data_IF_147843519343
#
_entry.id   IF_147843519343
#
_cell.length_a   1.000
_cell.length_b   1.000
_cell.length_c   1.000
_cell.angle_alpha   90.00
_cell.angle_beta   90.00
_cell.angle_gamma   90.00
#
_symmetry.space_group_name_H-M   'P 1'
#
loop_
_entity.id
_entity.type
_entity.pdbx_description
1 polymer ?
#
# COMPACT_ATOMS: atom_id res chain seq x y z
N UNK A 1 19.79 14.50 10.05
CA UNK A 1 18.82 13.52 9.36
C UNK A 1 18.22 14.16 8.38
N UNK A 2 17.35 13.67 7.25
CA UNK A 2 16.62 14.47 5.97
C UNK A 2 15.51 15.35 7.02
N UNK A 3 14.84 16.31 6.31
CA UNK A 3 13.69 17.14 6.38
C UNK A 3 12.56 16.20 6.18
N UNK A 4 11.50 16.42 6.61
CA UNK A 4 10.33 15.86 6.48
C UNK A 4 9.79 16.16 4.48
N UNK A 5 10.29 16.67 4.78
CA UNK A 5 10.16 17.84 2.62
C UNK A 5 11.17 16.69 1.94
N UNK A 6 12.35 16.57 2.66
CA UNK A 6 13.23 16.23 1.88
C UNK A 6 12.86 14.32 1.33
N UNK A 7 12.16 13.78 2.30
CA UNK A 7 11.54 12.41 2.75
C UNK A 7 10.62 11.93 1.62
N UNK A 8 9.62 13.27 2.06
CA UNK A 8 8.39 13.62 0.98
C UNK A 8 8.73 13.27 -0.73
N UNK A 9 9.95 14.27 -1.17
CA UNK A 9 10.59 14.61 -2.34
C UNK A 9 11.48 13.26 -2.68
N UNK A 10 11.66 12.45 -1.84
CA UNK A 10 11.86 11.25 -2.43
C UNK A 10 11.09 10.38 -2.25
N UNK A 11 9.81 10.22 -1.24
CA UNK A 11 9.13 9.53 -1.49
C UNK A 11 8.11 9.43 -3.13
N UNK A 12 8.09 10.58 -3.37
CA UNK A 12 7.17 11.38 -4.68
C UNK A 12 8.11 10.98 -6.06
N UNK A 13 9.39 10.95 -6.36
CA UNK A 13 10.61 10.26 -7.38
C UNK A 13 10.31 8.72 -7.76
N UNK A 14 10.24 8.13 -6.07
CA UNK A 14 10.23 6.57 -5.54
C UNK A 14 8.83 6.09 -6.33
N UNK A 15 7.75 6.68 -6.02
CA UNK A 15 6.91 6.22 -6.30
C UNK A 15 5.82 6.90 -7.67
N UNK A 16 6.30 7.88 -8.36
CA UNK A 16 6.18 7.90 -9.89
C UNK A 16 6.87 7.08 -10.45
N UNK A 17 8.10 6.77 -9.98
CA UNK A 17 8.91 5.90 -10.60
C UNK A 17 8.41 4.66 -11.17
N UNK A 18 7.52 4.25 -10.35
CA UNK A 18 6.86 3.07 -10.14
C UNK A 18 5.48 2.35 -10.77
N UNK A 19 4.78 3.97 -11.23
CA UNK A 19 3.14 4.17 -11.87
C UNK A 19 3.31 2.58 -12.68
N UNK A 20 3.99 2.84 -13.81
CA UNK A 20 4.13 2.13 -15.15
C UNK A 20 3.78 0.54 -15.04
N UNK A 21 4.76 0.03 -13.25
CA UNK A 21 4.81 -1.28 -13.01
C UNK A 21 3.72 -1.75 -12.37
N UNK A 22 2.83 -0.62 -11.54
CA UNK A 22 1.83 -1.13 -11.12
C UNK A 22 0.55 -1.22 -12.18
N UNK A 23 0.54 -0.38 -12.78
CA UNK A 23 -0.17 -0.12 -13.69
C UNK A 23 -0.26 -2.02 -14.96
N UNK A 24 0.46 -1.87 -15.21
CA UNK A 24 1.02 -3.54 -16.22
C UNK A 24 0.61 -4.12 -15.41
N UNK A 25 0.80 -4.62 -13.50
CA UNK A 25 0.95 -5.53 -13.14
C UNK A 25 -0.55 -5.50 -12.42
N UNK A 26 -1.35 -4.30 -12.58
CA UNK A 26 -2.59 -4.37 -11.65
C UNK A 26 -3.34 -5.55 -11.24
N UNK A 27 -3.49 -6.23 -12.65
CA UNK A 27 -4.40 -7.32 -12.59
C UNK A 27 -4.05 -8.66 -11.33
N UNK A 28 -2.59 -8.50 -11.12
CA UNK A 28 -1.61 -9.64 -10.31
C UNK A 28 -1.71 -8.97 -8.90
N UNK A 29 -1.40 -7.31 -8.96
CA UNK A 29 -1.04 -6.97 -7.73
C UNK A 29 -2.50 -6.78 -6.60
N UNK A 30 -3.74 -6.71 -7.62
CA UNK A 30 -5.39 -6.60 -6.86
C UNK A 30 -5.52 -7.94 -6.55
N UNK A 31 -5.52 -9.06 -7.28
CA UNK A 31 -5.53 -9.98 -7.10
C UNK A 31 -5.12 -10.27 -5.78
N UNK A 32 -4.02 -10.25 -5.09
CA UNK A 32 -2.73 -10.28 -4.02
C UNK A 32 -3.56 -9.25 -2.71
N UNK A 33 -3.91 -8.27 -3.23
CA UNK A 33 -4.52 -7.41 -2.15
C UNK A 33 -5.65 -6.84 -2.03
N UNK A 34 -6.75 -7.54 -2.80
CA UNK A 34 -8.12 -7.72 -2.61
C UNK A 34 -8.81 -8.47 -1.38
N UNK A 35 -8.42 -9.51 -0.73
CA UNK A 35 -8.74 -9.59 0.61
C UNK A 35 -8.42 -8.86 1.72
N UNK A 36 -7.18 -7.87 1.63
CA UNK A 36 -6.86 -6.85 2.56
C UNK A 36 -8.08 -5.95 2.33
N UNK A 37 -8.41 -5.17 1.15
CA UNK A 37 -9.39 -4.24 0.66
C UNK A 37 -10.49 -4.51 1.47
N UNK A 38 -11.12 -6.18 0.93
CA UNK A 38 -12.33 -6.02 1.60
C UNK A 38 -12.68 -6.25 3.04
N UNK A 39 -11.26 -6.73 3.81
CA UNK A 39 -11.24 -7.17 5.31
C UNK A 39 -11.44 -5.48 5.89
N UNK A 40 -10.91 -3.95 5.08
CA UNK A 40 -10.70 -3.08 5.53
C UNK A 40 -12.21 -2.24 5.07
N UNK A 41 -12.55 -2.69 4.48
CA UNK A 41 -14.53 -2.08 3.81
C UNK A 41 -15.84 -2.88 4.88
N UNK A 42 -15.16 -4.04 5.02
CA UNK A 42 -16.42 -4.48 6.25
C UNK A 42 -16.28 -3.98 7.93
N UNK A 43 -14.79 -3.40 8.04
CA UNK A 43 -14.78 -2.73 9.56
C UNK A 43 -14.71 -1.37 8.71
N UNK A 44 -14.95 -0.90 7.90
CA UNK A 44 -15.62 0.85 7.79
C UNK A 44 -16.73 1.21 8.15
N UNK A 45 -17.77 0.37 8.02
CA UNK A 45 -19.21 0.40 8.00
C UNK A 45 -19.46 1.51 7.12
N UNK A 46 -19.70 1.23 5.93
CA UNK A 46 -19.72 2.16 4.36
C UNK A 46 -21.20 2.16 4.56
N UNK A 47 -21.76 3.75 4.43
CA UNK A 47 -23.35 3.20 3.97
C UNK A 47 -23.57 3.96 2.00
N UNK A 48 -24.57 3.54 1.88
CA UNK A 48 -24.58 4.75 0.54
C UNK A 48 -24.15 6.35 0.11
N UNK A 49 -24.53 6.90 1.41
CA UNK A 49 -24.54 8.06 1.13
C UNK A 49 -23.62 8.49 1.57
N UNK A 50 -22.29 7.87 2.15
CA UNK A 50 -21.35 8.35 2.86
C UNK A 50 -20.45 9.04 1.64
N UNK A 51 -19.52 9.91 2.88
CA UNK A 51 -18.42 10.60 1.95
C UNK A 51 -16.60 9.91 2.38
N UNK A 52 -16.44 9.22 1.72
CA UNK A 52 -15.36 8.51 1.92
C UNK A 52 -13.93 9.00 1.28
N UNK A 53 -12.82 9.13 2.25
CA UNK A 53 -11.47 9.59 1.90
C UNK A 53 -11.02 8.46 1.61
N UNK A 54 -9.95 7.75 0.79
CA UNK A 54 -8.86 7.03 0.48
C UNK A 54 -7.22 7.73 0.88
N UNK A 55 -6.64 7.85 1.83
CA UNK A 55 -5.75 8.22 1.50
C UNK A 55 -4.35 7.50 1.12
N UNK A 56 -3.18 7.71 0.09
CA UNK A 56 -2.24 7.32 -0.31
C UNK A 56 -2.78 6.01 -1.30
N UNK A 57 -4.05 6.34 -2.00
CA UNK A 57 -4.77 5.56 -2.70
C UNK A 57 -4.03 4.51 -4.23
N UNK A 58 -2.43 5.21 -4.48
CA UNK A 58 -2.10 4.86 -5.73
C UNK A 58 -2.90 4.71 -6.86
N UNK A 59 -3.19 3.76 -7.27
CA UNK A 59 -4.13 2.64 -8.66
C UNK A 59 -5.65 2.89 -8.58
N UNK A 60 -5.87 3.13 -6.78
CA UNK A 60 -7.34 3.60 -6.66
C UNK A 60 -8.00 2.45 -5.93
N UNK A 61 -7.69 1.46 -5.25
CA UNK A 61 -7.63 0.55 -4.32
C UNK A 61 -7.42 0.67 -2.84
N UNK A 62 -8.69 0.61 -2.05
CA UNK A 62 -10.12 0.38 -2.02
C UNK A 62 -10.73 1.66 -1.91
N UNK A 63 -10.90 2.55 -3.02
CA UNK A 63 -11.63 3.84 -2.76
C UNK A 63 -12.33 3.35 -3.87
N UNK A 64 -11.83 2.83 -5.08
CA UNK A 64 -12.86 2.79 -6.39
C UNK A 64 -13.79 1.44 -6.10
N UNK A 65 -13.07 0.69 -5.34
CA UNK A 65 -14.23 -0.82 -5.03
C UNK A 65 -15.59 -0.46 -3.76
N UNK A 66 -14.96 0.77 -3.37
CA UNK A 66 -15.90 1.76 -1.98
C UNK A 66 -16.98 2.52 -2.78
N UNK A 67 -16.13 3.37 -4.12
CA UNK A 67 -17.72 4.05 -4.63
C UNK A 67 -18.65 3.44 -5.21
N UNK A 68 -18.07 1.73 -5.55
CA UNK A 68 -19.04 0.94 -6.59
C UNK A 68 -20.52 0.54 -4.95
N UNK A 69 -19.75 0.72 -4.02
CA UNK A 69 -20.52 0.25 -2.76
C UNK A 69 -21.95 1.90 -2.00
N UNK A 70 -21.19 2.97 -2.61
CA UNK A 70 -21.99 4.11 -2.46
C UNK A 70 -22.35 5.19 -3.24
N UNK A 71 -23.69 4.30 -4.40
CA UNK A 71 -24.54 4.71 -5.45
C UNK A 71 -24.38 6.31 -5.16
N UNK A 72 -24.96 7.00 -4.28
CA UNK A 72 -25.33 8.22 -3.51
C UNK A 72 -24.01 9.30 -2.76
N UNK A 73 -23.44 8.12 -2.64
CA UNK A 73 -22.18 8.84 -2.25
C UNK A 73 -20.90 8.94 -2.51
N UNK A 74 -20.16 9.64 -1.97
CA UNK A 74 -18.70 10.04 -2.61
C UNK A 74 -17.53 10.18 -2.54
N UNK A 75 -16.66 9.40 -3.25
CA UNK A 75 -15.01 9.08 -3.22
C UNK A 75 -14.04 10.00 -3.16
N UNK A 76 -13.31 10.47 -2.31
CA UNK A 76 -12.06 11.63 -2.71
C UNK A 76 -11.32 10.61 -2.59
N UNK A 77 -10.14 10.59 -3.87
CA UNK A 77 -8.78 9.11 -3.75
C UNK A 77 -7.46 10.64 -4.02
N UNK A 78 -6.91 10.28 -2.72
CA UNK A 78 -5.59 11.02 -2.45
C UNK A 78 -4.47 10.37 -2.74
N UNK A 79 -3.07 11.01 -2.98
CA UNK A 79 -2.30 10.25 -3.03
C UNK A 79 -0.73 11.73 -3.18
N UNK A 80 0.25 11.46 -2.60
CA UNK A 80 1.68 12.43 -2.91
C UNK A 80 2.25 12.03 -4.50
N UNK A 81 1.53 11.33 -5.10
CA UNK A 81 1.72 11.33 -6.60
C UNK A 81 0.49 11.41 -7.54
N UNK A 82 0.79 12.75 -8.59
CA UNK A 82 -0.17 12.52 -9.70
C UNK A 82 -0.54 11.56 -10.48
N UNK A 83 0.72 10.96 -11.02
CA UNK A 83 -0.13 10.46 -12.06
C UNK A 83 -0.02 8.61 -11.40
N UNK A 84 -0.30 8.28 -10.21
CA UNK A 84 -0.64 7.26 -9.63
C UNK A 84 -2.35 7.47 -9.91
N UNK A 85 -2.93 8.61 -9.33
CA UNK A 85 -4.00 9.25 -9.46
C UNK A 85 -4.60 9.14 -10.91
N UNK A 86 -4.04 9.72 -11.82
CA UNK A 86 -4.13 9.42 -13.34
C UNK A 86 -4.55 7.83 -13.71
N UNK A 87 -3.81 6.81 -12.86
CA UNK A 87 -3.88 5.82 -13.08
C UNK A 87 -5.50 5.52 -12.77
N UNK A 88 -5.56 6.04 -11.51
CA UNK A 88 -6.90 5.65 -10.37
C UNK A 88 -7.86 5.72 -11.23
N UNK A 89 -8.12 7.35 -11.85
CA UNK A 89 -9.08 8.17 -12.71
C UNK A 89 -9.17 7.27 -14.06
N UNK A 90 -8.48 6.68 -15.02
CA UNK A 90 -8.64 5.86 -16.07
C UNK A 90 -9.22 4.60 -15.73
N UNK A 91 -8.95 3.82 -14.76
CA UNK A 91 -9.92 2.88 -13.94
C UNK A 91 -10.99 3.28 -13.96
N UNK A 92 -11.40 4.01 -13.10
CA UNK A 92 -12.45 4.62 -12.56
C UNK A 92 -13.62 4.88 -13.78
N UNK A 93 -12.88 5.63 -15.02
CA UNK A 93 -14.01 5.42 -16.47
C UNK A 93 -14.20 3.91 -17.12
N UNK A 94 -12.89 3.36 -17.15
CA UNK A 94 -13.09 1.99 -17.02
C UNK A 94 -14.12 1.19 -16.83
N UNK A 95 -14.48 1.54 -15.39
CA UNK A 95 -15.02 0.79 -14.77
C UNK A 95 -16.32 1.38 -14.78
N UNK A 96 -16.91 2.52 -14.81
CA UNK A 96 -18.08 3.11 -15.34
C UNK A 96 -18.18 4.13 -13.93
N UNK A 97 -17.12 4.16 -12.90
CA UNK A 97 -17.55 4.73 -11.24
C UNK A 97 -17.16 6.41 -11.86
N UNK A 98 -18.39 6.79 -11.75
CA UNK A 98 -18.81 8.69 -11.87
C UNK A 98 -18.75 9.47 -10.07
N UNK A 99 -18.67 8.40 -8.84
CA UNK A 99 -18.83 9.20 -7.76
C UNK A 99 -17.78 9.32 -6.73
N UNK A 100 -16.51 9.53 -7.89
CA UNK A 100 -15.14 9.79 -7.39
C UNK A 100 -14.27 11.38 -7.81
N UNK A 101 -13.49 11.95 -6.67
CA UNK A 101 -12.41 12.93 -7.03
C UNK A 101 -11.47 12.61 -6.76
N UNK A 102 -10.29 13.14 -7.34
CA UNK A 102 -8.87 13.32 -6.99
C UNK A 102 -7.97 14.15 -6.89
N UNK A 103 -7.03 14.16 -5.91
CA UNK A 103 -6.46 15.20 -5.01
C UNK A 103 -5.34 14.81 -4.84
N UNK A 104 -3.83 15.16 -5.11
CA UNK A 104 -2.38 15.10 -4.91
C UNK A 104 -2.25 16.18 -4.04
N UNK A 105 -1.96 15.30 -2.74
CA UNK A 105 -1.35 15.96 -1.57
C UNK A 105 -1.12 14.51 -0.69
N UNK A 106 -0.30 15.78 0.32
CA UNK A 106 0.22 14.56 1.60
C UNK A 106 -0.51 14.38 2.37
N UNK A 107 -0.24 13.33 3.26
CA UNK A 107 -1.01 12.42 4.14
C UNK A 107 -0.98 13.25 5.47
N UNK A 108 -0.22 13.84 5.82
CA UNK A 108 0.47 14.55 6.58
C UNK A 108 -0.11 16.68 6.71
N UNK A 109 -0.95 16.66 5.62
CA UNK A 109 -1.21 17.91 5.56
C UNK A 109 -2.45 17.55 4.44
N UNK A 110 -3.12 17.63 5.11
CA UNK A 110 -4.82 17.35 4.39
C UNK A 110 -5.65 18.43 3.98
N UNK A 111 -6.06 18.98 2.58
CA UNK A 111 -6.59 20.03 2.22
C UNK A 111 -8.09 20.45 2.33
N UNK A 112 -8.73 19.60 3.26
CA UNK A 112 -10.07 19.32 3.73
C UNK A 112 -10.35 20.03 5.26
N UNK A 113 -11.54 20.34 5.44
CA UNK A 113 -12.28 21.21 6.13
C UNK A 113 -12.20 19.74 7.74
N UNK A 114 -12.42 20.01 8.98
CA UNK A 114 -12.54 19.22 9.78
C UNK A 114 -13.91 18.19 10.01
N UNK A 115 -14.10 17.27 10.15
CA UNK A 115 -15.20 16.42 9.92
C UNK A 115 -15.50 16.89 9.01
N UNK A 116 -15.34 16.54 7.72
CA UNK A 116 -15.63 16.40 6.25
C UNK A 116 -15.70 14.65 6.09
N UNK A 117 -15.43 13.70 6.64
CA UNK A 117 -15.28 12.42 5.87
C UNK A 117 -16.16 11.50 7.00
N UNK A 118 -17.27 10.55 6.77
CA UNK A 118 -17.61 9.81 7.67
C UNK A 118 -16.73 8.13 7.47
N UNK A 119 -16.05 8.01 6.50
CA UNK A 119 -14.80 7.16 7.15
C UNK A 119 -13.61 7.36 6.12
N UNK A 120 -12.68 7.12 6.60
CA UNK A 120 -11.62 6.89 6.21
C UNK A 120 -9.96 5.83 5.43
N UNK A 121 -9.91 5.75 4.77
CA UNK A 121 -8.99 4.45 4.60
C UNK A 121 -7.33 4.69 3.98
N UNK A 122 -6.86 3.96 4.42
CA UNK A 122 -5.29 4.00 4.12
C UNK A 122 -4.43 2.57 4.09
N UNK A 123 -4.44 1.77 2.38
CA UNK A 123 -3.85 0.61 2.27
C UNK A 123 -2.74 0.78 1.78
N UNK A 124 -1.86 0.39 2.49
CA UNK A 124 -0.61 0.47 2.93
C UNK A 124 0.67 1.76 2.59
N UNK A 125 -0.29 3.04 3.17
CA UNK A 125 0.16 4.01 2.77
C UNK A 125 1.47 4.57 4.25
N UNK A 126 0.94 4.19 4.93
CA UNK A 126 1.19 4.39 6.54
C UNK A 126 2.86 4.44 6.40
N UNK A 127 3.58 3.35 6.38
CA UNK A 127 5.29 2.90 6.26
C UNK A 127 5.91 3.60 5.38
N UNK A 128 5.28 4.93 4.66
CA UNK A 128 6.08 5.51 3.81
C UNK A 128 5.86 7.04 4.04
N UNK A 129 4.74 7.40 5.06
CA UNK A 129 4.87 8.63 5.56
C UNK A 129 6.32 9.32 6.40
N UNK A 130 6.70 10.47 6.29
CA UNK A 130 7.39 10.66 6.76
C UNK A 130 7.08 11.22 8.35
N UNK A 131 6.34 11.55 8.49
CA UNK A 131 5.48 11.78 9.67
C UNK A 131 4.26 11.04 10.47
N UNK A 132 4.06 9.76 10.44
CA UNK A 132 2.86 8.84 10.81
C UNK A 132 2.13 9.71 11.64
N UNK A 133 2.87 10.42 12.69
CA UNK A 133 1.93 10.93 14.02
C UNK A 133 0.92 12.56 13.53
N UNK A 134 1.43 13.21 13.04
CA UNK A 134 0.73 13.53 12.06
C UNK A 134 -0.08 13.73 10.58
N UNK A 135 0.31 12.56 10.49
CA UNK A 135 -0.38 11.93 9.15
C UNK A 135 -2.19 11.56 9.95
N UNK A 136 -1.71 10.65 10.96
CA UNK A 136 -2.46 10.15 11.97
C UNK A 136 -3.64 11.24 12.54
N UNK A 137 -3.35 12.31 13.14
CA UNK A 137 -3.62 13.37 13.86
C UNK A 137 -4.75 14.09 12.27
N UNK A 138 -4.20 14.49 11.20
CA UNK A 138 -5.27 14.27 10.09
C UNK A 138 -6.08 14.07 9.74
N UNK A 139 -5.75 12.21 9.72
CA UNK A 139 -6.89 11.28 9.46
C UNK A 139 -7.82 11.83 10.30
N UNK A 140 -7.84 11.59 11.79
CA UNK A 140 -8.76 12.04 12.73
C UNK A 140 -9.57 13.58 13.18
N UNK A 141 -8.45 14.41 12.38
CA UNK A 141 -9.36 15.51 12.15
C UNK A 141 -10.09 15.95 11.54
N UNK A 142 -10.42 15.50 10.03
CA UNK A 142 -11.07 15.06 8.76
C UNK A 142 -12.26 14.09 8.86
N UNK A 143 -11.94 12.87 9.84
CA UNK A 143 -13.45 12.18 10.19
C UNK A 143 -14.01 12.94 10.64
N UNK A 144 -15.43 12.47 10.33
CA UNK A 144 -16.71 13.16 11.58
C UNK A 144 -16.58 12.62 12.85
N UNK A 145 -17.37 12.94 13.80
CA UNK A 145 -17.53 12.04 15.57
C UNK A 145 -18.35 10.69 14.88
N UNK A 146 -17.67 9.47 15.31
CA UNK A 146 -18.48 8.45 15.21
C UNK A 146 -18.02 7.57 13.76
N UNK A 147 -17.25 8.61 13.08
CA UNK A 147 -16.26 8.23 11.35
C UNK A 147 -15.36 7.30 11.47
N UNK A 148 -14.89 6.35 10.82
CA UNK A 148 -14.31 5.05 10.90
C UNK A 148 -12.88 5.44 10.10
N UNK A 149 -11.58 5.41 10.97
CA UNK A 149 -10.19 4.96 9.78
C UNK A 149 -9.64 3.85 9.69
N UNK A 150 -9.45 2.72 8.71
CA UNK A 150 -9.36 1.87 8.50
C UNK A 150 -7.92 2.17 7.85
N UNK A 151 -6.84 1.21 7.89
CA UNK A 151 -5.21 1.13 7.94
C UNK A 151 -5.14 -0.35 7.78
N UNK A 152 -4.19 -0.65 6.22
CA UNK A 152 -3.22 -1.72 6.65
C UNK A 152 -1.90 -1.43 6.27
N UNK A 153 -1.09 -2.48 6.82
CA UNK A 153 0.55 -2.34 6.48
C UNK A 153 0.72 -3.66 6.65
N UNK A 154 2.07 -4.16 6.06
CA UNK A 154 2.78 -5.37 6.21
C UNK A 154 3.25 -6.04 7.53
N UNK A 155 3.15 -6.97 7.81
CA UNK A 155 3.78 -7.86 8.87
C UNK A 155 5.25 -8.02 8.61
N UNK A 156 5.60 -8.20 9.25
CA UNK A 156 7.74 -8.62 9.70
C UNK A 156 7.80 -9.80 7.97
N UNK A 157 9.06 -9.40 7.58
CA UNK A 157 9.57 -10.26 6.20
C UNK A 157 9.34 -11.43 6.35
N UNK A 158 9.09 -12.47 7.38
CA UNK A 158 9.45 -13.80 7.46
C UNK A 158 7.87 -14.29 6.97
N UNK A 159 6.68 -13.55 7.30
CA UNK A 159 5.28 -13.75 7.05
C UNK A 159 5.48 -13.33 5.70
N UNK A 160 6.04 -13.11 5.07
CA UNK A 160 5.95 -12.10 3.77
C UNK A 160 6.93 -12.88 2.50
N UNK A 161 7.26 -14.40 2.26
CA UNK A 161 7.96 -14.95 1.46
C UNK A 161 8.02 -14.14 -0.03
N UNK A 162 7.12 -13.44 -0.54
CA UNK A 162 6.28 -12.88 -1.85
C UNK A 162 7.36 -11.99 -1.94
N UNK A 163 7.74 -11.42 -1.22
CA UNK A 163 9.33 -10.37 -1.09
C UNK A 163 10.03 -10.51 -0.39
N UNK A 164 10.28 -11.90 0.55
CA UNK A 164 11.40 -12.20 1.13
C UNK A 164 12.29 -12.71 0.36
N UNK A 165 12.18 -13.71 -0.63
CA UNK A 165 13.00 -14.39 -1.80
C UNK A 165 13.64 -13.46 -2.86
N UNK A 166 13.10 -12.61 -3.10
CA UNK A 166 13.39 -11.52 -4.39
C UNK A 166 14.59 -10.62 -3.26
N UNK A 167 14.58 -10.36 -2.16
CA UNK A 167 15.32 -9.37 -1.36
C UNK A 167 16.54 -10.25 -1.10
N UNK A 168 16.47 -12.14 -0.97
CA UNK A 168 17.43 -13.21 -0.69
C UNK A 168 18.40 -13.01 -1.68
N UNK A 169 17.60 -13.23 -2.88
CA UNK A 169 18.13 -12.86 -4.03
C UNK A 169 19.28 -11.95 -4.78
N UNK A 170 18.83 -10.83 -3.81
CA UNK A 170 19.55 -9.69 -4.25
C UNK A 170 20.72 -9.38 -3.23
N UNK A 171 20.47 -10.09 -2.01
CA UNK A 171 21.56 -10.48 -1.29
C UNK A 171 22.77 -11.14 -1.62
N UNK A 172 22.57 -12.09 -2.43
CA UNK A 172 23.48 -13.18 -2.91
C UNK A 172 25.12 -12.02 -3.84
N UNK A 173 25.04 -10.81 -4.54
CA UNK A 173 24.70 -9.85 -5.61
C UNK A 173 25.48 -8.84 -4.67
N UNK A 174 24.50 -7.91 -3.54
CA UNK A 174 24.18 -6.86 -2.98
C UNK A 174 24.55 -6.94 -1.77
N UNK A 175 25.59 -7.00 -0.84
CA UNK A 175 25.47 -7.00 0.61
C UNK A 175 23.38 -6.33 1.28
N UNK A 176 23.57 -6.71 2.24
CA UNK A 176 22.09 -6.47 2.98
C UNK A 176 22.40 -4.99 3.83
N UNK A 177 21.98 -4.13 3.47
CA UNK A 177 22.11 -2.91 4.53
C UNK A 177 20.73 -2.41 5.77
N UNK A 178 20.76 -2.86 6.53
CA UNK A 178 19.57 -2.97 7.35
C UNK A 178 19.13 -1.92 7.18
N UNK A 179 17.70 -1.64 6.79
CA UNK A 179 17.01 -0.07 7.15
C UNK A 179 17.06 0.78 8.39
N UNK A 180 17.40 1.70 8.37
CA UNK A 180 16.98 2.66 8.90
C UNK A 180 15.55 2.20 9.95
N UNK A 181 15.59 2.24 10.98
CA UNK A 181 14.07 2.00 11.33
C UNK A 181 13.19 3.30 11.85
N UNK A 182 14.21 4.49 11.50
CA UNK A 182 13.54 5.84 11.27
C UNK A 182 12.85 6.19 10.04
N UNK A 183 13.34 5.51 8.96
CA UNK A 183 13.34 6.07 7.47
C UNK A 183 11.96 5.03 6.83
N UNK A 184 11.41 5.55 6.04
CA UNK A 184 10.12 4.84 4.99
C UNK A 184 10.80 3.91 4.53
N UNK A 185 10.37 2.71 4.55
CA UNK A 185 10.44 1.05 4.28
C UNK A 185 9.23 0.12 4.53
N UNK A 186 9.04 -1.33 3.67
CA UNK A 186 7.67 -1.67 3.49
C UNK A 186 7.45 -2.26 5.01
N UNK A 187 8.26 -2.57 6.15
CA UNK A 187 8.36 -3.42 7.23
C UNK A 187 8.32 -2.16 8.01
N UNK A 188 7.95 -0.91 8.15
CA UNK A 188 8.54 0.04 8.89
C UNK A 188 7.26 -0.61 10.31
N UNK A 189 6.65 -0.36 10.03
CA UNK A 189 4.77 -0.37 10.85
C UNK A 189 4.31 -2.26 11.52
N UNK A 190 5.43 -3.05 10.77
CA UNK A 190 5.62 -4.44 11.54
C UNK A 190 5.19 -4.49 12.84
N UNK A 191 5.57 -4.41 13.49
CA UNK A 191 5.27 -4.66 14.96
C UNK A 191 3.80 -4.60 15.72
N UNK A 192 3.45 -5.77 16.02
CA UNK A 192 2.24 -5.51 16.80
C UNK A 192 1.51 -3.91 17.73
N UNK A 193 0.78 -3.68 17.47
CA UNK A 193 0.42 -2.26 18.26
C UNK A 193 0.63 -0.92 17.78
N UNK A 194 2.12 -1.07 16.27
CA UNK A 194 2.33 0.32 16.11
C UNK A 194 1.22 1.11 15.89
N UNK A 195 0.65 1.03 15.11
CA UNK A 195 -0.48 1.69 14.28
C UNK A 195 -1.42 2.05 15.18
N UNK A 196 -1.68 1.44 16.14
CA UNK A 196 -2.85 1.20 16.93
C UNK A 196 -2.55 2.18 18.01
N UNK A 197 -1.03 2.12 18.29
CA UNK A 197 -0.93 3.49 19.41
C UNK A 197 -0.91 4.43 18.75
N UNK A 198 -0.87 5.03 17.88
CA UNK A 198 -1.09 6.06 17.18
C UNK A 198 -1.60 6.26 16.52
N UNK A 199 -3.21 5.41 15.95
CA UNK A 199 -4.82 6.31 16.55
C UNK A 199 -4.91 6.30 17.63
N UNK A 200 -4.77 5.59 19.02
CA UNK A 200 -4.89 5.99 20.09
C UNK A 200 -4.26 7.21 20.86
N UNK A 201 -3.78 7.92 20.50
CA UNK A 201 -2.76 8.57 20.43
C UNK A 201 -3.91 10.19 19.31
N UNK A 202 -4.38 10.00 18.52
CA UNK A 202 -4.65 10.69 17.76
C UNK A 202 -6.24 10.85 18.33
N UNK A 203 -6.58 10.07 19.17
CA UNK A 203 -7.97 10.64 20.00
C UNK A 203 -8.57 9.33 19.26
N UNK A 204 -8.71 8.64 18.82
CA UNK A 204 -9.02 7.18 18.10
C UNK A 204 -9.89 6.14 19.17
N UNK A 205 -10.50 5.93 19.27
CA UNK A 205 -10.86 4.91 20.32
C UNK A 205 -11.71 3.42 19.27
N UNK A 206 -11.97 2.48 20.51
CA UNK A 206 -12.09 1.20 19.82
C UNK A 206 -11.85 0.61 18.93
N UNK A 207 -9.94 0.47 18.87
CA UNK A 207 -9.00 0.56 18.43
C UNK A 207 -9.00 -1.38 18.58
N UNK A 208 -8.96 -1.62 17.15
CA UNK A 208 -8.30 -3.37 17.10
C UNK A 208 -7.74 -3.25 15.80
N UNK A 209 -6.60 -4.43 15.85
CA UNK A 209 -6.17 -4.91 14.64
C UNK A 209 -6.43 -6.47 14.45
N UNK A 210 -5.91 -6.62 13.50
CA UNK A 210 -6.18 -8.16 12.87
C UNK A 210 -5.90 -8.45 11.76
N UNK A 211 -4.94 -9.48 11.66
CA UNK A 211 -4.11 -9.71 10.24
C UNK A 211 -5.16 -10.94 9.68
N UNK A 212 -4.38 -10.74 8.02
CA UNK A 212 -4.91 -11.06 6.85
C UNK A 212 -4.12 -11.94 5.91
N UNK A 213 -4.32 -12.75 5.57
CA UNK A 213 -3.59 -13.63 4.72
C UNK A 213 -3.72 -13.54 3.38
N UNK A 214 -2.85 -13.09 2.51
CA UNK A 214 -2.68 -12.72 1.15
C UNK A 214 -2.19 -13.57 0.33
N UNK A 215 -2.19 -14.15 -0.68
CA UNK A 215 -1.34 -14.61 -1.89
C UNK A 215 -1.05 -14.20 -2.73
N UNK A 216 0.35 -13.79 -3.63
CA UNK A 216 0.96 -13.48 -4.73
C UNK A 216 1.08 -14.89 -5.71
N UNK A 217 -0.11 -14.47 -6.65
CA UNK A 217 -0.39 -16.06 -7.77
C UNK A 217 0.60 -15.44 -8.95
N UNK A 218 1.38 -16.24 -9.51
CA UNK A 218 2.18 -16.01 -11.27
C UNK A 218 1.91 -17.19 -11.76
N UNK A 219 2.07 -17.28 -13.33
CA UNK A 219 1.63 -18.25 -14.33
C UNK A 219 2.98 -19.09 -14.26
N UNK A 220 4.35 -18.64 -13.58
CA UNK A 220 5.17 -19.30 -14.00
C UNK A 220 6.45 -18.51 -12.95
N UNK A 221 7.38 -19.19 -12.15
CA UNK A 221 8.55 -18.33 -11.58
C UNK A 221 9.52 -17.27 -12.53
N UNK A 222 9.12 -17.31 -13.90
CA UNK A 222 9.74 -15.92 -14.23
C UNK A 222 8.50 -14.89 -14.60
N UNK A 223 7.83 -15.29 -14.45
CA UNK A 223 6.32 -14.00 -14.28
C UNK A 223 6.31 -13.27 -12.93
N UNK A 224 6.73 -14.05 -11.52
CA UNK A 224 6.98 -13.90 -10.48
C UNK A 224 7.90 -12.92 -10.46
N UNK A 225 9.38 -13.08 -10.96
CA UNK A 225 10.47 -12.72 -10.87
C UNK A 225 9.86 -10.86 -11.96
N UNK A 226 9.41 -10.86 -13.02
CA UNK A 226 8.71 -9.44 -13.43
C UNK A 226 7.84 -8.76 -12.68
N UNK A 227 7.05 -9.63 -12.08
CA UNK A 227 6.10 -8.81 -11.35
C UNK A 227 6.92 -8.00 -10.04
N UNK A 228 7.83 -8.21 -9.53
CA UNK A 228 8.30 -8.30 -8.52
C UNK A 228 9.60 -7.39 -8.93
N UNK A 229 10.19 -7.24 -9.91
CA UNK A 229 11.37 -6.29 -10.69
C UNK A 229 11.19 -5.08 -10.66
N UNK A 230 9.37 -5.06 -11.44
CA UNK A 230 8.94 -3.84 -11.75
C UNK A 230 8.37 -3.02 -10.62
N UNK A 231 7.32 -3.37 -9.78
CA UNK A 231 6.48 -2.83 -8.72
C UNK A 231 7.33 -3.26 -7.50
N UNK A 232 7.94 -3.53 -6.95
CA UNK A 232 8.56 -3.59 -5.57
C UNK A 232 9.70 -2.58 -5.14
N UNK A 233 9.28 -1.20 -4.46
CA UNK A 233 10.21 -0.87 -4.60
C UNK A 233 11.87 -1.28 -4.08
N UNK A 234 11.62 -1.82 -2.80
CA UNK A 234 13.04 -2.08 -2.72
C UNK A 234 14.03 -2.68 -3.81
N UNK A 235 13.08 -3.63 -3.93
CA UNK A 235 13.64 -4.29 -5.40
C UNK A 235 14.19 -3.58 -6.44
N UNK A 236 13.20 -3.25 -7.38
CA UNK A 236 13.49 -1.59 -8.17
C UNK A 236 15.03 -1.06 -7.28
N UNK A 237 14.56 -0.32 -6.56
CA UNK A 237 16.06 0.37 -5.66
C UNK A 237 17.12 -0.10 -5.84
N UNK A 238 17.32 -1.55 -5.98
CA UNK A 238 18.04 -2.40 -5.65
C UNK A 238 18.89 -2.87 -7.14
N UNK A 239 18.32 -2.94 -7.77
CA UNK A 239 18.00 -3.49 -9.70
C UNK A 239 19.25 -2.46 -10.06
N UNK A 240 18.67 -0.68 -9.69
CA UNK A 240 19.25 0.34 -10.13
C UNK A 240 20.37 0.77 -10.10
N UNK A 241 21.09 -0.40 -9.23
CA UNK A 241 22.48 -0.43 -8.83
C UNK A 241 23.77 -0.87 -9.29
N UNK A 242 23.00 -1.98 -10.34
CA UNK A 242 23.86 -2.81 -10.84
C UNK A 242 23.50 -2.79 -12.48
N UNK A 243 24.37 -3.35 -13.11
CA UNK A 243 24.84 -3.74 -14.24
C UNK A 243 23.73 -4.82 -14.68
N UNK A 244 23.88 -5.39 -15.88
CA UNK A 244 22.51 -5.91 -16.37
C UNK A 244 23.01 -7.55 -16.60
N UNK A 245 24.03 -7.74 -16.31
CA UNK A 245 24.61 -9.59 -16.15
C UNK A 245 24.43 -9.49 -14.46
N UNK A 246 24.15 -8.98 -13.65
CA UNK A 246 24.58 -8.78 -12.30
C UNK A 246 22.98 -8.78 -12.02
N UNK A 247 22.04 -8.22 -12.57
CA UNK A 247 20.59 -8.15 -13.14
C UNK A 247 19.94 -9.77 -12.91
N UNK A 248 20.41 -10.35 -14.27
CA UNK A 248 19.75 -11.43 -15.13
C UNK A 248 20.50 -12.34 -13.78
N UNK A 249 21.35 -12.49 -13.42
CA UNK A 249 21.94 -13.60 -12.35
C UNK A 249 21.11 -13.35 -11.09
N UNK A 250 20.68 -11.78 -10.53
CA UNK A 250 19.54 -12.18 -9.28
C UNK A 250 18.43 -12.51 -9.96
N UNK A 251 17.98 -12.32 -10.82
CA UNK A 251 16.92 -12.92 -11.24
C UNK A 251 16.72 -14.45 -12.12
N UNK A 252 17.92 -15.13 -12.08
CA UNK A 252 18.04 -16.20 -12.19
C UNK A 252 17.93 -17.26 -10.46
N UNK A 253 18.60 -16.34 -9.66
CA UNK A 253 18.49 -16.63 -8.25
C UNK A 253 17.32 -16.44 -7.58
N UNK A 254 16.08 -15.64 -8.21
CA UNK A 254 15.27 -15.21 -7.47
C UNK A 254 13.83 -16.31 -8.02
N UNK A 255 13.76 -16.41 -9.47
CA UNK A 255 13.59 -17.77 -10.06
C UNK A 255 13.82 -19.26 -9.89
N UNK A 256 14.68 -19.48 -9.57
CA UNK A 256 14.75 -20.95 -9.07
C UNK A 256 14.29 -20.67 -7.30
N UNK A 257 14.85 -19.61 -6.50
CA UNK A 257 14.52 -20.03 -5.03
C UNK A 257 12.50 -20.03 -5.05
N UNK A 258 11.99 -19.33 -5.73
CA UNK A 258 10.42 -19.28 -5.99
C UNK A 258 9.62 -20.87 -6.14
N UNK A 259 10.35 -21.51 -6.77
CA UNK A 259 10.50 -22.94 -7.71
C UNK A 259 10.05 -23.82 -5.99
N UNK A 260 10.08 -23.32 -5.00
CA UNK A 260 9.36 -24.36 -4.01
C UNK A 260 8.07 -24.07 -3.59
N UNK A 261 7.44 -23.12 -4.79
CA UNK A 261 6.10 -22.49 -4.14
C UNK A 261 5.43 -22.79 -5.69
N UNK A 262 5.99 -23.56 -6.47
CA UNK A 262 5.66 -23.96 -7.69
C UNK A 262 4.67 -24.90 -7.80
N UNK A 263 3.56 -24.99 -8.05
CA UNK A 263 2.16 -26.06 -7.89
C UNK A 263 1.27 -26.14 -8.98
N UNK A 264 1.07 -27.41 -9.90
CA UNK A 264 0.37 -27.48 -11.06
C UNK A 264 0.21 -26.47 -11.83
N UNK A 265 1.87 -26.12 -12.45
CA UNK A 265 2.08 -24.48 -13.14
C UNK A 265 1.83 -23.16 -12.80
N UNK A 266 1.43 -23.32 -11.69
CA UNK A 266 0.99 -21.57 -10.85
C UNK A 266 2.32 -21.72 -9.58
N UNK A 267 2.94 -20.37 -9.45
CA UNK A 267 3.46 -20.07 -8.46
C UNK A 267 2.31 -18.99 -7.62
N UNK A 268 1.96 -19.99 -6.22
CA UNK A 268 1.90 -19.25 -5.10
C UNK A 268 2.27 -19.06 -4.01
N UNK A 269 2.55 -17.57 -3.59
CA UNK A 269 3.52 -17.37 -2.89
C UNK A 269 2.76 -16.78 -1.32
N UNK A 270 2.95 -16.95 -0.13
CA UNK A 270 1.68 -16.08 0.72
C UNK A 270 2.72 -15.09 1.34
N UNK A 271 1.70 -14.08 1.89
CA UNK A 271 2.20 -13.03 2.56
C UNK A 271 0.61 -12.88 3.39
N UNK A 272 1.21 -12.09 5.05
CA UNK A 272 0.16 -11.63 5.67
C UNK A 272 0.57 -10.16 5.85
N UNK A 273 -0.81 -9.31 5.50
CA UNK A 273 -1.08 -7.86 6.08
C UNK A 273 -1.65 -7.90 7.27
N UNK A 274 -1.19 -6.64 8.18
CA UNK A 274 -2.73 -6.26 9.36
C UNK A 274 -3.32 -5.26 9.10
N UNK A 275 -4.41 -5.51 9.12
CA UNK A 275 -5.31 -3.92 9.54
C UNK A 275 -5.30 -3.52 10.62
N UNK A 276 -6.26 -2.34 11.18
CA UNK A 276 -6.35 -2.11 11.84
C UNK A 276 -7.44 -0.52 11.78
N UNK A 277 -8.11 -0.72 12.65
CA UNK A 277 -9.78 0.18 12.74
C UNK A 277 -9.39 1.17 13.91
N UNK A 278 -10.17 2.04 14.24
CA UNK A 278 -10.58 3.04 14.95
C UNK A 278 -11.48 3.85 14.57
N UNK A 279 -12.28 4.20 15.79
CA UNK A 279 -13.48 5.23 15.59
C UNK A 279 -12.95 6.99 16.32
N UNK A 280 -13.69 7.40 15.31
CA UNK A 280 -13.54 9.26 16.12
C UNK A 280 -14.40 9.73 17.32
#
# INVERSE_FOLDING_TARGET
MPSADDVRDAQRETWAGLSTGWEKWDTVIMDQLRPIGAAMIERLAIADDHHHLDIASGTGEPGLTIATLMPTGRVVLTDLVAEMLDVAARRAVTQGITNIATKACSADDLPFDDATFDSVSARFGYMFFPDMAKATAEFARVLRPGGRLCASVWVKPDANPWTALAMAAIATEIPPVPPDPNSPHMFRCAAPGYVSALFERAGLHDVAEWDVPVELTTQSPAQYWQVISEHVSPVVAALRQVDDATRERIGEHAIEQVRAFENNGKVRVPGMARCIVGTR
#
